data_IF_039102306666
#
_entry.id   IF_039102306666
#
_cell.length_a   1.000
_cell.length_b   1.000
_cell.length_c   1.000
_cell.angle_alpha   90.00
_cell.angle_beta   90.00
_cell.angle_gamma   90.00
#
_symmetry.space_group_name_H-M   'P 1'
#
loop_
_entity.id
_entity.type
_entity.pdbx_description
1 polymer ?
#
# COMPACT_ATOMS: atom_id res chain seq x y z
N UNK A 1 -6.79 24.66 7.69
CA UNK A 1 -5.62 24.83 8.44
C UNK A 1 -4.81 23.33 8.77
N UNK A 2 -5.32 22.79 10.10
CA UNK A 2 -4.90 21.64 10.74
C UNK A 2 -4.65 20.69 9.66
N UNK A 3 -5.49 19.96 8.80
CA UNK A 3 -5.75 19.14 7.70
C UNK A 3 -4.38 19.61 6.62
N UNK A 4 -4.07 20.46 6.33
CA UNK A 4 -2.74 20.42 5.70
C UNK A 4 -1.61 20.02 5.72
N UNK A 5 -1.70 20.59 6.96
CA UNK A 5 -0.05 20.16 7.77
C UNK A 5 -0.13 19.06 7.58
N UNK A 6 -0.86 18.14 8.35
CA UNK A 6 -1.00 16.93 8.50
C UNK A 6 -1.05 15.94 6.95
N UNK A 7 -1.47 16.43 6.17
CA UNK A 7 -1.46 16.03 4.45
C UNK A 7 0.46 15.99 4.05
N UNK A 8 0.55 17.22 4.17
CA UNK A 8 2.14 17.69 3.74
C UNK A 8 3.23 16.61 4.91
N UNK A 9 3.42 16.58 6.09
CA UNK A 9 3.66 15.57 6.78
C UNK A 9 4.02 14.22 6.79
N UNK A 10 2.54 13.71 6.69
CA UNK A 10 2.61 12.46 5.56
C UNK A 10 3.16 12.07 4.66
N UNK A 11 2.84 13.03 3.57
CA UNK A 11 3.81 13.47 1.97
C UNK A 11 5.12 12.81 2.27
N UNK A 12 6.01 13.97 3.35
CA UNK A 12 7.60 13.74 3.99
C UNK A 12 7.93 12.34 4.66
N UNK A 13 6.61 11.78 5.36
CA UNK A 13 7.28 10.74 6.22
C UNK A 13 7.03 9.42 4.89
N UNK A 14 6.61 9.90 3.70
CA UNK A 14 6.09 8.45 2.82
C UNK A 14 7.00 8.50 1.90
N UNK A 15 7.90 10.34 1.27
CA UNK A 15 9.04 10.39 0.68
C UNK A 15 10.43 9.69 1.45
N UNK A 16 10.32 10.02 2.66
CA UNK A 16 11.46 9.77 3.49
C UNK A 16 11.61 7.83 3.55
N UNK A 17 10.46 7.12 3.74
CA UNK A 17 10.72 5.50 3.36
C UNK A 17 11.03 5.26 2.20
N UNK A 18 10.20 5.52 1.13
CA UNK A 18 10.72 5.60 -0.03
C UNK A 18 12.05 6.08 -0.67
N UNK A 19 12.71 6.98 -0.57
CA UNK A 19 14.11 7.06 -0.52
C UNK A 19 15.31 6.24 0.52
N UNK A 20 14.40 5.91 1.62
CA UNK A 20 15.12 4.74 2.67
C UNK A 20 15.61 3.65 1.24
N UNK A 21 14.45 3.31 1.05
CA UNK A 21 14.46 2.00 0.13
C UNK A 21 15.32 1.74 -1.47
N UNK A 22 15.10 3.12 -1.67
CA UNK A 22 15.89 3.54 -3.25
C UNK A 22 17.32 3.94 -2.76
N UNK A 23 17.72 4.59 -2.18
CA UNK A 23 19.08 5.19 -1.82
C UNK A 23 19.81 4.98 -0.37
N UNK A 24 19.24 4.27 0.15
CA UNK A 24 19.90 3.25 1.17
C UNK A 24 20.04 5.17 2.23
N UNK A 25 19.18 5.75 2.52
CA UNK A 25 19.03 7.37 2.99
C UNK A 25 18.35 6.57 4.84
N UNK A 26 18.91 6.67 5.87
CA UNK A 26 18.69 6.11 7.20
C UNK A 26 17.57 7.24 7.87
N UNK A 27 16.40 7.34 7.74
CA UNK A 27 15.19 7.85 8.27
C UNK A 27 14.50 6.69 9.55
N UNK A 28 14.53 7.18 10.82
CA UNK A 28 13.81 6.32 11.48
C UNK A 28 12.79 5.86 11.26
N UNK A 29 12.01 6.18 10.50
CA UNK A 29 10.50 5.26 10.12
C UNK A 29 11.34 4.35 9.02
N UNK A 30 12.09 4.30 7.98
CA UNK A 30 12.66 3.28 7.36
C UNK A 30 13.45 2.36 8.55
N UNK A 31 14.48 2.57 9.27
CA UNK A 31 14.95 1.54 10.27
C UNK A 31 14.04 0.99 11.05
N UNK A 32 12.90 1.68 11.68
CA UNK A 32 11.81 1.20 11.87
C UNK A 32 10.96 0.06 11.50
N UNK A 33 10.85 0.31 9.83
CA UNK A 33 10.20 -0.63 9.10
C UNK A 33 10.61 -1.80 8.50
N UNK A 34 12.33 -1.16 8.42
CA UNK A 34 13.33 -2.53 7.66
C UNK A 34 13.84 -3.39 8.92
N UNK A 35 13.62 -3.25 10.26
CA UNK A 35 13.73 -4.05 11.18
C UNK A 35 12.20 -4.81 11.67
N UNK A 36 11.12 -4.34 11.49
CA UNK A 36 10.52 -4.95 11.57
C UNK A 36 10.24 -6.57 10.09
N UNK A 37 10.80 -5.71 8.71
CA UNK A 37 10.48 -6.98 7.90
C UNK A 37 11.55 -7.58 7.72
N UNK A 38 13.00 -7.42 8.63
CA UNK A 38 14.33 -7.94 8.63
C UNK A 38 13.42 -9.39 9.87
N UNK A 39 12.67 -9.01 10.84
CA UNK A 39 12.26 -10.22 12.02
C UNK A 39 11.27 -10.59 11.32
N UNK A 40 10.75 -10.59 10.60
CA UNK A 40 8.83 -11.26 10.06
C UNK A 40 9.08 -11.59 8.29
N UNK A 41 10.45 -11.29 7.83
CA UNK A 41 10.70 -11.97 6.33
C UNK A 41 12.18 -11.71 5.94
N UNK A 42 12.73 -11.90 6.64
CA UNK A 42 14.09 -11.81 6.87
C UNK A 42 15.10 -12.57 5.27
N UNK A 43 14.63 -13.09 4.33
CA UNK A 43 14.51 -13.68 3.02
C UNK A 43 14.40 -12.87 1.89
N UNK A 44 13.20 -12.23 2.04
CA UNK A 44 12.77 -11.15 1.19
C UNK A 44 13.33 -10.44 0.36
N UNK A 45 13.76 -9.88 -0.71
CA UNK A 45 14.06 -9.15 -1.24
C UNK A 45 13.05 -7.52 -1.71
N UNK A 46 13.21 -6.83 -1.35
CA UNK A 46 12.56 -5.62 -1.31
C UNK A 46 12.60 -4.38 -2.69
N UNK A 47 11.44 -4.63 -3.40
CA UNK A 47 11.57 -3.12 -4.56
C UNK A 47 10.59 -2.54 -4.10
N UNK A 48 10.89 -1.38 -3.97
CA UNK A 48 9.83 -0.26 -3.77
C UNK A 48 10.00 1.10 -5.15
N UNK A 49 8.77 1.64 -5.17
CA UNK A 49 8.28 2.55 -6.16
C UNK A 49 7.58 2.08 -7.26
N UNK A 50 7.39 0.40 -7.32
CA UNK A 50 7.10 -0.15 -8.28
C UNK A 50 5.30 0.66 -9.10
N UNK A 51 5.40 0.95 -10.51
CA UNK A 51 4.27 1.31 -11.56
C UNK A 51 4.06 0.63 -12.20
N UNK A 52 2.55 0.08 -12.06
CA UNK A 52 1.80 -0.84 -13.06
C UNK A 52 0.29 -0.26 -14.16
N UNK A 53 0.03 -0.90 -14.79
CA UNK A 53 -0.71 -0.59 -15.49
C UNK A 53 -1.59 -2.07 -15.55
N UNK A 54 -2.53 -2.41 -14.98
CA UNK A 54 -3.58 -3.43 -14.70
C UNK A 54 -4.51 -3.74 -16.63
N UNK A 55 -4.37 -4.60 -17.09
CA UNK A 55 -5.38 -5.10 -18.08
C UNK A 55 -6.95 -4.71 -18.40
N UNK A 56 -7.45 -4.44 -16.38
CA UNK A 56 -8.38 -4.53 -16.35
C UNK A 56 -9.24 -2.95 -16.86
N UNK A 57 -8.04 -2.03 -17.07
CA UNK A 57 -7.85 -0.43 -17.29
C UNK A 57 -7.45 0.39 -15.96
N UNK A 58 -6.93 0.26 -14.82
CA UNK A 58 -6.59 0.84 -14.09
C UNK A 58 -4.94 0.89 -13.81
N UNK A 59 -4.50 1.83 -12.92
CA UNK A 59 -2.88 1.64 -12.85
C UNK A 59 -2.79 2.31 -11.17
N UNK A 60 -1.72 2.11 -10.99
CA UNK A 60 -1.32 2.45 -9.40
C UNK A 60 0.58 2.24 -9.08
N UNK A 61 0.86 2.90 -8.02
CA UNK A 61 2.29 2.55 -7.80
C UNK A 61 2.38 2.17 -6.38
N UNK A 62 2.89 0.96 -6.57
CA UNK A 62 2.82 0.01 -4.99
C UNK A 62 4.18 0.88 -4.75
N UNK A 63 4.16 0.83 -2.91
CA UNK A 63 5.25 1.82 -2.31
C UNK A 63 5.94 0.67 -1.57
N UNK A 64 5.97 -1.06 -2.04
CA UNK A 64 6.88 -1.67 -1.38
C UNK A 64 6.42 -2.97 -1.97
N UNK A 65 7.27 -3.84 -2.41
CA UNK A 65 6.59 -5.40 -2.66
C UNK A 65 7.85 -6.17 -2.96
N UNK A 66 7.38 -7.74 -2.76
CA UNK A 66 8.65 -8.50 -2.45
C UNK A 66 7.96 -9.45 -4.02
N UNK A 67 9.09 -9.66 -4.77
CA UNK A 67 8.48 -11.20 -6.33
C UNK A 67 8.30 -12.01 -5.69
N UNK A 68 8.24 -12.84 -4.62
CA UNK A 68 7.91 -13.90 -3.78
C UNK A 68 5.96 -13.74 -3.62
N UNK A 69 5.73 -12.02 -3.83
CA UNK A 69 4.16 -12.20 -3.40
C UNK A 69 3.99 -11.60 -1.97
N UNK A 70 4.67 -10.92 -1.84
CA UNK A 70 4.00 -9.89 -0.21
C UNK A 70 4.27 -8.19 -0.90
N UNK A 71 3.26 -7.27 -0.72
CA UNK A 71 2.46 -6.60 -0.97
C UNK A 71 2.27 -5.29 0.11
N UNK A 72 2.99 -4.22 -0.03
CA UNK A 72 3.33 -3.59 1.32
C UNK A 72 2.36 -1.86 0.96
N UNK A 73 1.89 -1.60 1.40
CA UNK A 73 1.10 -0.55 1.54
C UNK A 73 1.63 0.72 2.63
N UNK A 74 2.27 2.14 2.93
CA UNK A 74 2.68 2.62 3.82
C UNK A 74 1.33 3.57 4.26
N UNK A 75 1.32 3.80 5.52
CA UNK A 75 0.18 5.09 6.18
C UNK A 75 0.31 6.01 6.38
N UNK A 76 0.50 7.09 7.25
CA UNK A 76 0.54 7.71 8.43
C UNK A 76 -0.77 7.81 8.93
N UNK A 77 -0.84 7.96 9.98
CA UNK A 77 -1.96 8.00 11.21
C UNK A 77 -0.98 9.13 12.80
N UNK A 78 -2.17 9.44 13.55
CA UNK A 78 -1.55 10.25 14.69
C UNK A 78 -1.61 8.93 15.72
N UNK A 79 -0.81 9.30 16.66
CA UNK A 79 -0.88 8.35 18.23
C UNK A 79 -1.26 7.11 17.68
N UNK A 80 -0.17 6.54 17.21
CA UNK A 80 -0.13 5.21 17.45
C UNK A 80 0.22 4.30 18.38
N UNK A 81 0.51 4.92 19.73
CA UNK A 81 1.00 4.44 21.15
C UNK A 81 -0.23 4.08 21.73
N UNK A 82 0.28 2.72 21.97
CA UNK A 82 -0.98 1.21 22.46
C UNK A 82 -2.19 1.04 21.72
N UNK A 83 -1.91 1.49 20.32
CA UNK A 83 -3.17 1.17 19.25
C UNK A 83 -2.88 -0.31 18.94
N UNK A 84 -4.19 -1.12 18.54
CA UNK A 84 -3.88 -2.05 18.31
C UNK A 84 -4.12 -2.17 16.49
N UNK A 85 -2.96 -2.78 15.48
CA UNK A 85 -3.16 -2.41 14.51
C UNK A 85 -4.81 -3.06 13.77
N UNK A 86 -4.76 -4.27 14.31
CA UNK A 86 -6.43 -4.17 13.31
C UNK A 86 -7.54 -3.09 13.59
N UNK A 87 -7.18 -2.11 14.88
CA UNK A 87 -8.06 -0.99 14.60
C UNK A 87 -7.86 0.24 13.67
N UNK A 88 -7.06 0.41 13.28
CA UNK A 88 -6.64 1.03 12.50
C UNK A 88 -6.78 0.62 10.91
N UNK A 89 -7.19 0.06 10.75
CA UNK A 89 -7.09 -0.60 9.13
C UNK A 89 -8.75 -0.09 8.82
N UNK A 90 -9.06 0.05 7.80
CA UNK A 90 -10.39 0.19 7.02
C UNK A 90 -10.23 -1.04 5.71
N UNK A 91 -11.63 -1.39 5.05
CA UNK A 91 -11.50 -2.37 4.20
C UNK A 91 -10.68 -1.41 2.96
N UNK A 92 -11.23 -0.03 2.76
CA UNK A 92 -10.37 0.47 1.61
C UNK A 92 -8.79 0.33 1.73
N UNK A 93 -8.07 0.48 2.90
CA UNK A 93 -7.15 -0.33 2.50
C UNK A 93 -6.21 -1.18 2.48
N UNK A 94 -7.27 -2.56 2.33
CA UNK A 94 -7.16 -3.69 2.16
C UNK A 94 -7.86 -4.10 0.44
N UNK A 95 -8.78 -3.32 0.33
CA UNK A 95 -8.81 -2.77 -1.39
C UNK A 95 -7.71 -2.16 -2.22
N UNK A 96 -6.99 -1.47 -1.82
CA UNK A 96 -6.01 -0.83 -2.53
C UNK A 96 -5.22 -1.83 -2.93
N UNK A 97 -4.57 -3.06 -1.26
CA UNK A 97 -3.75 -3.61 -1.59
C UNK A 97 -4.28 -4.56 -2.62
N UNK A 98 -5.40 -4.95 -2.57
CA UNK A 98 -5.92 -6.55 -3.54
C UNK A 98 -6.25 -5.78 -5.30
N UNK A 99 -6.39 -4.65 -5.31
CA UNK A 99 -6.05 -3.87 -6.53
C UNK A 99 -4.62 -3.56 -7.37
N UNK A 100 -3.50 -3.93 -6.10
CA UNK A 100 -2.16 -3.93 -6.63
C UNK A 100 -1.90 -5.14 -7.14
N UNK A 101 -2.56 -6.45 -5.90
CA UNK A 101 -2.14 -7.96 -6.68
C UNK A 101 -2.62 -7.97 -8.01
N UNK A 102 -4.00 -7.90 -8.23
CA UNK A 102 -5.12 -7.83 -9.49
C UNK A 102 -4.12 -7.28 -10.76
N UNK A 103 -3.80 -5.93 -10.32
CA UNK A 103 -2.60 -5.28 -11.17
C UNK A 103 -1.36 -5.85 -11.76
N UNK A 104 -0.99 -6.30 -10.77
CA UNK A 104 -0.03 -7.09 -11.27
C UNK A 104 -0.22 -8.58 -11.83
N UNK A 105 -1.02 -9.20 -12.00
CA UNK A 105 -1.32 -10.25 -12.75
C UNK A 105 -1.71 -11.66 -11.50
N UNK A 106 -1.63 -11.52 -10.28
CA UNK A 106 -1.50 -12.24 -9.19
C UNK A 106 -2.96 -12.44 -9.14
N UNK A 107 -3.30 -13.25 -8.71
CA UNK A 107 -4.44 -14.16 -7.49
C UNK A 107 -4.69 -14.04 -6.55
N UNK A 108 -3.08 -14.11 -6.07
CA UNK A 108 -3.04 -13.69 -4.48
C UNK A 108 -2.09 -13.37 -4.16
N UNK A 109 -1.95 -12.76 -2.93
CA UNK A 109 -0.29 -12.28 -2.19
C UNK A 109 -0.68 -11.99 -1.39
N UNK A 110 0.56 -12.13 0.08
CA UNK A 110 0.36 -11.35 1.34
C UNK A 110 0.53 -9.55 1.39
N UNK A 111 -0.70 -9.05 1.94
CA UNK A 111 -0.85 -8.25 2.04
C UNK A 111 -0.42 -7.39 3.11
N UNK A 112 -0.11 -6.35 3.45
CA UNK A 112 0.43 -5.57 4.77
C UNK A 112 0.41 -4.25 4.65
N UNK A 113 -0.45 -3.62 5.72
CA UNK A 113 -0.39 -2.18 5.70
C UNK A 113 0.56 -1.94 7.15
N UNK A 114 1.29 -0.88 6.91
CA UNK A 114 2.28 -0.27 7.41
C UNK A 114 1.93 0.90 8.14
N UNK A 115 1.77 1.23 9.65
CA UNK A 115 1.32 2.77 9.63
C UNK A 115 2.32 3.62 10.41
N UNK A 116 2.83 4.63 9.92
CA UNK A 116 3.91 5.50 11.10
C UNK A 116 3.11 6.43 11.31
N UNK A 117 4.10 7.01 12.93
CA UNK A 117 3.43 7.81 13.60
C UNK A 117 3.67 9.06 12.96
N UNK A 118 2.82 10.44 12.91
CA UNK A 118 3.33 11.63 12.50
C UNK A 118 4.40 12.18 13.36
N UNK A 119 4.38 11.97 14.36
CA UNK A 119 5.20 12.80 15.56
C UNK A 119 6.30 12.00 16.05
N UNK A 120 6.34 11.24 15.81
CA UNK A 120 7.44 9.93 16.37
C UNK A 120 7.68 8.84 15.02
N UNK A 121 8.04 9.35 14.22
CA UNK A 121 8.56 8.34 12.95
C UNK A 121 8.81 6.82 13.15
N UNK A 122 9.73 6.81 14.42
CA UNK A 122 10.34 5.79 14.58
C UNK A 122 9.21 4.54 15.10
N UNK A 123 7.77 5.28 15.14
CA UNK A 123 6.58 4.22 15.71
C UNK A 123 5.77 3.86 15.21
N UNK A 124 5.81 2.17 14.88
CA UNK A 124 5.37 1.72 13.85
C UNK A 124 3.97 0.75 14.24
N UNK A 125 3.08 0.64 13.20
CA UNK A 125 2.11 -0.42 13.40
C UNK A 125 2.04 -1.26 12.01
N UNK A 126 1.88 -2.61 12.09
CA UNK A 126 2.11 -3.28 10.62
C UNK A 126 0.99 -4.26 10.95
N UNK A 127 -0.29 -4.61 10.23
CA UNK A 127 -1.36 -4.95 10.15
C UNK A 127 -1.23 -6.76 8.84
N UNK A 128 -0.99 -7.50 9.12
CA UNK A 128 -1.22 -8.57 8.14
C UNK A 128 -2.33 -8.74 7.75
N UNK A 129 -2.93 -8.53 6.55
CA UNK A 129 -4.36 -8.65 6.13
C UNK A 129 -4.47 -10.42 5.78
N UNK A 130 -5.48 -11.10 6.53
CA UNK A 130 -5.76 -12.46 6.43
C UNK A 130 -6.37 -12.52 4.71
N UNK A 131 -5.98 -13.83 4.50
CA UNK A 131 -6.02 -14.25 2.50
C UNK A 131 -7.50 -14.59 2.12
N UNK A 132 -8.43 -14.80 3.31
CA UNK A 132 -10.48 -14.96 3.06
C UNK A 132 -10.54 -13.66 2.76
N UNK A 133 -10.16 -12.43 3.13
CA UNK A 133 -10.41 -10.89 2.86
C UNK A 133 -9.53 -10.30 1.64
N UNK A 134 -9.10 -11.21 1.04
CA UNK A 134 -8.50 -10.81 -0.09
C UNK A 134 -9.80 -11.06 -1.54
N UNK A 135 -10.53 -11.99 -1.81
CA UNK A 135 -11.51 -11.78 -2.14
C UNK A 135 -13.12 -10.89 -2.21
N UNK A 136 -13.51 -10.47 -0.88
CA UNK A 136 -14.11 -9.15 -0.39
C UNK A 136 -13.39 -8.37 -1.14
N UNK A 137 -12.15 -7.77 -0.71
CA UNK A 137 -11.67 -6.31 -1.14
C UNK A 137 -11.73 -6.20 -2.48
N UNK A 138 -11.23 -7.66 -3.09
CA UNK A 138 -10.62 -7.46 -4.85
C UNK A 138 -12.35 -7.24 -5.47
N UNK A 139 -13.50 -8.05 -5.26
CA UNK A 139 -14.72 -7.55 -5.56
C UNK A 139 -15.13 -6.06 -4.95
N UNK A 140 -15.10 -5.79 -3.82
CA UNK A 140 -15.52 -3.93 -3.55
C UNK A 140 -14.86 -2.94 -4.47
N UNK A 141 -13.27 -3.26 -4.89
CA UNK A 141 -12.64 -2.62 -5.87
C UNK A 141 -13.05 -2.73 -7.48
N UNK A 142 -13.31 -4.12 -7.67
CA UNK A 142 -13.91 -3.90 -9.02
C UNK A 142 -15.24 -3.41 -9.04
N UNK A 143 -16.03 -3.60 -8.23
CA UNK A 143 -17.28 -2.75 -8.16
C UNK A 143 -17.16 -1.56 -8.51
N UNK A 144 -16.63 -0.92 -7.61
CA UNK A 144 -16.32 0.66 -7.55
C UNK A 144 -15.53 1.24 -8.96
N UNK A 145 -14.42 0.39 -9.61
CA UNK A 145 -13.59 0.35 -10.72
C UNK A 145 -15.49 0.25 -11.94
N UNK A 146 -15.96 -0.42 -11.98
CA UNK A 146 -17.06 -0.94 -12.58
C UNK A 146 -18.27 0.70 -12.69
N UNK A 147 -18.04 1.00 -11.53
CA UNK A 147 -19.40 2.53 -11.49
C UNK A 147 -18.17 3.44 -11.62
N UNK A 148 -17.28 3.59 -11.94
CA UNK A 148 -16.09 4.96 -12.28
C UNK A 148 -16.06 4.65 -13.63
N UNK A 149 -16.12 3.71 -14.43
CA UNK A 149 -15.86 3.66 -16.22
C UNK A 149 -17.24 3.61 -16.80
N UNK A 150 -18.53 3.30 -16.01
CA UNK A 150 -20.03 3.86 -16.55
C UNK A 150 -19.97 5.20 -16.36
N UNK A 151 -19.14 5.52 -14.69
CA UNK A 151 -19.50 7.80 -14.96
C UNK A 151 -18.95 8.51 -16.15
N UNK A 152 -17.64 7.86 -15.94
CA UNK A 152 -16.58 8.30 -16.85
C UNK A 152 -16.89 8.14 -18.34
N UNK A 153 -17.82 7.17 -18.81
CA UNK A 153 -17.73 6.47 -20.07
C UNK A 153 -16.68 6.06 -20.61
N UNK A 154 -15.95 5.22 -20.21
CA UNK A 154 -14.37 4.57 -20.20
C UNK A 154 -14.53 3.25 -20.82
N UNK A 155 -14.03 3.22 -21.52
CA UNK A 155 -13.63 1.45 -21.85
C UNK A 155 -12.65 1.38 -22.44
N UNK A 156 -11.23 0.86 -22.05
CA UNK A 156 -10.06 0.72 -22.55
C UNK A 156 -10.06 -0.73 -22.84
N UNK A 157 -11.08 -0.82 -23.01
CA UNK A 157 -10.60 -2.68 -24.56
C UNK A 157 -10.73 -1.92 -25.65
N UNK A 158 -11.55 -1.45 -25.90
CA UNK A 158 -12.18 -0.98 -27.55
C UNK A 158 -10.71 0.08 -28.04
N UNK A 159 -9.54 0.97 -27.01
CA UNK A 159 -8.49 1.55 -27.62
C UNK A 159 -7.58 0.49 -27.89
N UNK A 160 -7.31 -0.47 -27.79
CA UNK A 160 -6.68 -1.76 -28.02
C UNK A 160 -6.88 -2.59 -29.30
N UNK A 161 -7.95 -1.84 -30.50
CA UNK A 161 -8.55 -2.62 -31.75
C UNK A 161 -8.25 -1.92 -32.84
N UNK A 162 -7.47 -0.76 -32.25
CA UNK A 162 -7.53 0.60 -33.50
C UNK A 162 -5.77 0.30 -33.85
#
# INVERSE_FOLDING_TARGET
>A
MVGKKAADRGSDIHYEKEQGFISNKKSDSYIAIRNWLEENYPYEKWIAEDSFCAKQGYGGKIDLYSKNGIYIDFKTKDDLRGKDPKRLVFDEHGMQLSAYVQGCGLDTAERISIFVDREDTSLIACHVWDKESHTKHLNMFNSLLSFWKLSKNYNPQITQEN
#
